data_IF_414227049118
#
_entry.id   IF_414227049118
#
_cell.length_a   1.000
_cell.length_b   1.000
_cell.length_c   1.000
_cell.angle_alpha   90.00
_cell.angle_beta   90.00
_cell.angle_gamma   90.00
#
_symmetry.space_group_name_H-M   'P 1'
#
loop_
_entity.id
_entity.type
_entity.pdbx_description
1 polymer ?
#
# COMPACT_ATOMS: atom_id res chain seq x y z
N UNK A 1 -12.04 -6.18 8.85
CA UNK A 1 -11.59 -6.48 7.62
C UNK A 1 -11.20 -7.68 7.24
N UNK A 2 -11.74 -7.76 6.90
CA UNK A 2 -11.37 -9.41 6.25
C UNK A 2 -10.57 -9.55 4.74
N UNK A 3 -9.28 -9.70 4.99
CA UNK A 3 -7.89 -9.78 3.76
C UNK A 3 -7.34 -11.49 3.64
N UNK A 4 -7.67 -12.27 2.40
CA UNK A 4 -7.53 -12.83 2.06
C UNK A 4 -5.55 -13.03 1.57
N UNK A 5 -4.79 -13.87 1.99
CA UNK A 5 -3.99 -13.91 1.95
C UNK A 5 -3.72 -14.79 0.05
N UNK A 6 -2.47 -14.50 -0.43
CA UNK A 6 -2.70 -15.14 -2.06
C UNK A 6 -2.45 -17.09 -1.78
N UNK A 7 -3.42 -17.47 -2.58
CA UNK A 7 -3.34 -19.10 -1.89
C UNK A 7 -1.48 -20.05 -2.56
N UNK A 8 -0.91 -19.05 -3.84
CA UNK A 8 0.33 -19.44 -4.22
C UNK A 8 1.36 -19.29 -3.57
N UNK A 9 1.29 -18.52 -2.31
CA UNK A 9 2.54 -17.75 -1.41
C UNK A 9 3.02 -19.00 -0.89
N UNK A 10 4.65 -19.24 -1.03
CA UNK A 10 5.51 -20.47 -0.70
C UNK A 10 6.55 -19.44 -0.14
N UNK A 11 6.91 -18.75 0.32
CA UNK A 11 7.97 -18.19 0.85
C UNK A 11 8.03 -17.48 2.49
N UNK A 12 9.00 -17.65 2.97
CA UNK A 12 8.88 -16.94 4.68
C UNK A 12 9.40 -15.45 4.26
N UNK A 13 8.87 -14.78 5.72
CA UNK A 13 8.62 -13.76 6.17
C UNK A 13 10.09 -13.08 5.93
N UNK A 14 11.34 -13.73 7.03
CA UNK A 14 12.40 -13.72 6.96
C UNK A 14 13.30 -13.45 5.67
N UNK A 15 12.94 -14.43 4.86
CA UNK A 15 12.93 -14.40 2.92
C UNK A 15 12.56 -13.06 2.37
N UNK A 16 11.47 -12.56 2.83
CA UNK A 16 10.56 -11.58 2.22
C UNK A 16 11.11 -9.99 2.64
N UNK A 17 11.62 -9.86 3.70
CA UNK A 17 11.84 -8.36 4.25
C UNK A 17 13.61 -8.25 4.04
N UNK A 18 14.35 -9.81 3.70
CA UNK A 18 15.69 -8.95 2.85
C UNK A 18 15.54 -8.91 1.94
N UNK A 19 14.89 -8.99 1.40
CA UNK A 19 14.73 -8.16 -0.38
C UNK A 19 13.92 -7.12 -0.59
N UNK A 20 14.03 -6.22 0.43
CA UNK A 20 12.60 -4.76 0.41
C UNK A 20 14.51 -3.88 0.61
N UNK A 21 14.12 -2.78 -0.23
CA UNK A 21 15.30 -1.79 -0.35
C UNK A 21 15.56 -1.51 1.09
N UNK A 22 16.83 -1.01 1.69
CA UNK A 22 17.59 -0.91 3.38
C UNK A 22 16.47 0.74 3.67
N UNK A 23 16.43 1.08 2.60
CA UNK A 23 15.75 2.56 3.73
C UNK A 23 14.16 2.69 3.60
N UNK A 24 13.52 1.49 3.66
CA UNK A 24 12.15 1.31 4.09
C UNK A 24 11.20 1.58 4.98
N UNK A 25 10.28 2.74 5.16
CA UNK A 25 9.60 3.12 6.31
C UNK A 25 8.35 2.35 6.20
N UNK A 26 7.96 1.94 5.43
CA UNK A 26 6.40 1.17 5.38
C UNK A 26 6.47 0.81 4.16
N UNK A 27 5.78 -0.38 4.53
CA UNK A 27 5.59 -1.16 3.40
C UNK A 27 4.10 -1.82 3.06
N UNK A 28 2.87 -1.40 2.09
CA UNK A 28 1.88 -1.68 1.54
C UNK A 28 1.87 -3.26 1.31
N UNK A 29 1.23 -3.92 1.94
CA UNK A 29 0.96 -5.03 1.15
C UNK A 29 -0.87 -5.35 0.52
N UNK A 30 -1.34 -4.37 1.14
CA UNK A 30 -3.15 -4.59 0.52
C UNK A 30 -3.27 -2.99 -0.21
N UNK A 31 -3.41 -3.77 -1.20
CA UNK A 31 -3.58 -2.03 -2.55
C UNK A 31 -5.09 -2.58 -2.73
N UNK A 32 -5.84 -1.00 -2.83
CA UNK A 32 -6.62 -0.65 -3.86
C UNK A 32 -6.52 0.27 -5.31
N UNK A 33 -5.88 -0.30 -5.89
CA UNK A 33 -5.68 0.61 -7.00
C UNK A 33 -6.20 1.33 -7.76
N UNK A 34 -6.68 2.14 -8.37
CA UNK A 34 -7.36 3.28 -9.45
C UNK A 34 -6.53 3.62 -11.02
N UNK A 35 -5.35 3.37 -10.53
CA UNK A 35 -4.84 3.46 -11.86
C UNK A 35 -4.06 2.09 -12.37
N UNK A 36 -3.12 1.65 -12.98
CA UNK A 36 -2.34 0.38 -13.81
C UNK A 36 -1.86 -0.54 -12.79
N UNK A 37 -2.71 -1.65 -12.67
CA UNK A 37 -1.94 -2.62 -11.93
C UNK A 37 -0.77 -2.76 -11.81
N UNK A 38 0.55 -2.73 -10.48
CA UNK A 38 1.55 -3.22 -10.50
C UNK A 38 1.62 -4.30 -8.93
N UNK A 39 2.47 -5.50 -9.20
CA UNK A 39 2.41 -6.31 -8.79
C UNK A 39 3.53 -6.71 -8.03
N UNK A 40 4.61 -6.46 -8.78
CA UNK A 40 6.15 -6.45 -8.13
C UNK A 40 6.37 -5.41 -7.02
N UNK A 41 7.70 -5.83 -6.62
CA UNK A 41 7.83 -4.65 -5.31
C UNK A 41 8.15 -3.26 -6.35
N UNK A 42 7.50 -2.30 -5.87
CA UNK A 42 7.79 -0.91 -6.12
C UNK A 42 7.72 0.01 -5.63
N UNK A 43 8.16 1.61 -5.73
CA UNK A 43 7.69 2.91 -4.71
C UNK A 43 5.93 2.64 -4.69
N UNK A 44 5.39 3.47 -3.52
CA UNK A 44 4.45 3.25 -3.80
C UNK A 44 3.49 4.35 -4.46
N UNK A 45 2.74 4.15 -5.74
CA UNK A 45 1.46 4.99 -6.27
C UNK A 45 0.94 6.08 -5.42
N UNK A 46 0.94 7.31 -5.45
CA UNK A 46 0.10 7.90 -4.56
C UNK A 46 -1.84 7.52 -4.65
N UNK A 47 -1.60 7.14 -5.94
CA UNK A 47 -3.01 6.26 -5.96
C UNK A 47 -3.48 4.76 -5.69
N UNK A 48 -2.29 4.15 -4.99
CA UNK A 48 -2.34 3.04 -4.30
C UNK A 48 -3.03 3.31 -2.78
N UNK A 49 -4.02 3.09 -2.78
CA UNK A 49 -5.35 3.27 -1.48
C UNK A 49 -5.30 2.35 -0.85
N UNK A 50 -5.36 2.42 0.72
CA UNK A 50 -5.72 1.54 1.29
C UNK A 50 -4.67 1.41 2.78
N UNK A 51 -5.07 1.33 3.97
CA UNK A 51 -4.27 1.39 5.13
C UNK A 51 -4.80 -0.09 5.86
N UNK A 52 -5.24 -1.57 5.03
CA UNK A 52 -5.94 -2.29 5.45
C UNK A 52 -4.80 -3.30 5.85
N UNK A 53 -3.36 -3.57 5.35
CA UNK A 53 -2.42 -4.40 5.58
C UNK A 53 -1.05 -3.65 4.89
N UNK A 54 -0.50 -3.35 5.71
CA UNK A 54 1.22 -3.08 5.78
C UNK A 54 1.67 -3.09 7.00
N UNK A 55 3.78 -2.89 7.06
CA UNK A 55 4.52 -3.12 8.03
C UNK A 55 4.82 -1.69 7.79
N UNK A 56 5.35 -1.56 8.92
CA UNK A 56 6.31 -0.04 9.43
C UNK A 56 7.01 0.12 10.33
N UNK A 57 7.74 0.64 9.74
CA UNK A 57 9.19 0.38 10.46
C UNK A 57 9.13 1.49 11.54
N UNK A 58 9.55 0.58 12.82
CA UNK A 58 9.36 0.99 14.29
C UNK A 58 9.90 3.03 14.37
N UNK A 59 11.30 3.45 13.65
CA UNK A 59 11.30 4.68 13.29
C UNK A 59 10.61 5.53 12.94
N UNK A 60 9.77 4.83 11.48
CA UNK A 60 8.75 5.97 11.20
C UNK A 60 7.12 6.14 11.98
N UNK A 61 7.15 4.74 12.84
CA UNK A 61 5.78 5.26 13.48
C UNK A 61 6.01 6.01 14.59
N UNK A 62 7.38 6.10 15.25
CA UNK A 62 7.67 6.99 16.37
C UNK A 62 7.91 8.19 15.73
N UNK A 63 8.62 8.63 14.65
CA UNK A 63 8.21 9.96 13.70
C UNK A 63 6.90 10.31 13.66
N UNK A 64 6.17 9.62 13.12
CA UNK A 64 4.63 9.97 13.26
C UNK A 64 4.29 10.60 14.41
N UNK A 65 4.18 9.57 15.48
CA UNK A 65 3.88 9.94 16.72
C UNK A 65 4.50 11.07 17.30
N UNK A 66 5.73 11.50 17.37
CA UNK A 66 6.28 12.77 17.37
C UNK A 66 5.75 14.09 16.57
N UNK A 67 5.64 13.73 15.47
CA UNK A 67 4.61 14.72 14.74
C UNK A 67 3.21 14.97 14.53
N UNK A 68 2.25 14.03 15.25
CA UNK A 68 0.84 14.39 15.47
C UNK A 68 0.18 14.13 16.75
N UNK A 69 0.95 13.57 17.47
CA UNK A 69 0.09 13.38 18.94
C UNK A 69 0.97 14.80 19.87
N UNK A 70 0.03 15.29 20.85
CA UNK A 70 0.61 15.79 21.46
C UNK A 70 -0.67 15.97 22.99
N UNK A 71 0.17 15.35 23.82
CA UNK A 71 -0.61 14.69 25.03
C UNK A 71 -1.53 13.77 24.75
N UNK A 72 -3.12 14.01 25.51
CA UNK A 72 -4.07 12.88 24.74
C UNK A 72 -4.89 13.46 23.33
N UNK A 73 -4.04 14.47 22.68
CA UNK A 73 -5.12 15.09 21.43
C UNK A 73 -3.93 14.50 20.23
N UNK A 74 -4.49 14.40 19.10
CA UNK A 74 -4.12 14.67 17.65
C UNK A 74 -3.76 16.17 17.50
N UNK A 75 -2.85 16.05 16.62
CA UNK A 75 -2.98 17.37 15.34
C UNK A 75 -2.53 16.82 14.03
N UNK A 76 -3.23 16.76 13.24
CA UNK A 76 -3.22 16.62 11.51
C UNK A 76 -3.27 17.98 11.33
N UNK A 77 -1.74 18.32 10.40
CA UNK A 77 -1.29 19.24 10.13
C UNK A 77 -1.78 18.99 8.15
N UNK A 78 -2.45 19.77 7.57
CA UNK A 78 -2.90 19.62 5.81
C UNK A 78 -1.85 20.30 5.39
N UNK A 79 -0.51 20.66 6.00
CA UNK A 79 0.06 21.51 4.69
C UNK A 79 0.99 20.94 4.81
N UNK A 80 1.29 19.41 4.30
CA UNK A 80 2.42 18.56 4.36
C UNK A 80 1.79 18.00 3.38
N UNK A 81 0.35 17.32 2.69
CA UNK A 81 -0.47 15.83 2.46
C UNK A 81 -1.64 16.59 1.57
N UNK A 82 -1.68 16.20 0.29
CA UNK A 82 -2.58 16.32 -0.85
C UNK A 82 -4.15 15.85 0.02
N UNK A 83 -4.25 15.19 0.87
CA UNK A 83 -5.29 15.46 2.09
C UNK A 83 -4.90 14.43 3.33
N UNK A 84 -6.28 14.81 4.25
CA UNK A 84 -5.96 14.30 5.46
C UNK A 84 -6.36 13.02 5.97
N UNK A 85 -6.06 12.03 5.46
CA UNK A 85 -6.55 10.62 5.34
C UNK A 85 -5.52 10.03 5.54
N UNK A 86 -5.79 8.82 6.24
CA UNK A 86 -4.79 7.82 6.63
C UNK A 86 -3.20 7.32 5.97
N UNK A 87 -4.28 6.71 4.76
CA UNK A 87 -3.45 6.90 3.63
C UNK A 87 -2.12 7.58 3.35
N UNK A 88 -2.03 8.50 3.56
CA UNK A 88 -1.04 10.12 3.23
C UNK A 88 -0.57 10.25 4.40
N UNK A 89 -1.27 9.96 5.22
CA UNK A 89 -0.48 10.36 6.59
C UNK A 89 0.58 9.49 6.96
N UNK A 90 0.63 8.07 6.62
CA UNK A 90 1.41 7.39 6.46
C UNK A 90 2.30 6.98 5.97
N UNK A 91 1.87 6.51 4.49
CA UNK A 91 2.84 6.69 3.52
C UNK A 91 3.73 7.56 3.00
N UNK A 92 2.70 8.72 2.43
CA UNK A 92 3.54 9.76 2.02
C UNK A 92 4.44 10.47 2.78
N UNK A 93 4.71 9.82 4.18
CA UNK A 93 6.03 11.14 5.15
C UNK A 93 6.96 10.47 5.00
N UNK A 94 7.14 8.81 4.16
CA UNK A 94 8.66 8.25 4.66
C UNK A 94 8.59 7.91 3.08
N UNK A 95 9.91 6.74 3.14
CA UNK A 95 9.87 6.16 1.81
C UNK A 95 9.19 4.49 1.79
N UNK A 96 8.34 4.75 1.32
CA UNK A 96 6.93 3.26 1.03
C UNK A 96 7.25 2.80 -0.26
N UNK A 97 7.42 1.79 -0.06
CA UNK A 97 7.09 0.74 -0.92
C UNK A 97 5.65 -0.42 -0.93
N UNK A 98 5.70 -0.91 -2.38
CA UNK A 98 4.20 -1.36 -2.35
C UNK A 98 4.45 -2.93 -3.02
N UNK A 99 3.57 -3.93 -2.39
CA UNK A 99 3.74 -5.29 -3.43
C UNK A 99 2.37 -6.30 -2.40
N UNK A 100 1.34 -6.09 -3.47
CA UNK A 100 -0.40 -6.25 -3.43
C UNK A 100 0.13 -7.82 -2.98
N UNK A 101 0.70 -8.28 -2.09
CA UNK A 101 0.19 -9.84 -1.62
C UNK A 101 -0.75 -9.96 -0.99
N UNK A 102 -2.09 -9.32 -0.24
CA UNK A 102 -3.19 -9.47 0.14
C UNK A 102 -4.24 -8.95 -0.66
N UNK A 103 -5.64 -9.88 -0.71
CA UNK A 103 -6.65 -9.07 -1.28
C UNK A 103 -7.96 -9.61 -0.52
N UNK A 104 -8.47 -7.69 -0.75
CA UNK A 104 -9.68 -7.84 0.08
C UNK A 104 -10.72 -8.38 -0.51
N UNK A 105 -12.07 -9.05 0.39
CA UNK A 105 -12.93 -9.83 0.28
C UNK A 105 -14.01 -8.86 0.31
N UNK A 106 -14.12 -8.46 -0.94
CA UNK A 106 -15.12 -7.48 -1.26
C UNK A 106 -16.78 -7.86 -1.11
N UNK A 107 -16.99 -9.14 -1.04
CA UNK A 107 -18.00 -9.43 0.04
C UNK A 107 -18.68 -9.13 1.03
N UNK A 108 -17.44 -8.31 2.07
CA UNK A 108 -17.78 -8.27 3.30
C UNK A 108 -18.12 -6.67 3.61
N UNK A 109 -18.07 -5.74 2.45
CA UNK A 109 -18.16 -4.52 2.13
C UNK A 109 -17.64 -3.49 2.59
N UNK A 110 -17.63 -2.13 2.88
CA UNK A 110 -17.06 -0.93 3.45
C UNK A 110 -18.01 -0.60 3.89
N UNK A 111 -18.03 -0.51 5.83
CA UNK A 111 -18.83 -0.09 6.40
C UNK A 111 -18.53 1.81 6.48
N UNK A 112 -17.51 2.26 6.11
CA UNK A 112 -17.49 3.67 6.31
C UNK A 112 -17.55 4.37 4.89
N UNK A 113 -17.18 3.77 4.01
CA UNK A 113 -17.62 4.34 2.40
C UNK A 113 -17.99 3.17 1.18
N UNK A 114 -19.73 2.49 1.77
CA UNK A 114 -19.86 1.76 0.69
C UNK A 114 -20.33 1.84 -0.39
N UNK A 115 -20.02 3.48 -1.14
CA UNK A 115 -20.21 3.79 -2.25
C UNK A 115 -18.58 3.08 -3.42
N UNK A 116 -17.54 3.21 -2.23
CA UNK A 116 -16.58 3.22 -2.86
C UNK A 116 -15.87 1.27 -3.25
N UNK A 117 -16.92 0.37 -2.63
CA UNK A 117 -17.00 -0.90 -2.72
C UNK A 117 -17.31 -0.92 -4.36
N UNK A 118 -18.23 -0.46 -4.82
CA UNK A 118 -18.84 -0.67 -6.44
C UNK A 118 -18.03 0.24 -7.65
N UNK A 119 -17.78 1.56 -7.05
CA UNK A 119 -16.93 2.08 -7.64
C UNK A 119 -15.32 1.68 -7.68
N UNK A 120 -14.74 1.45 -7.35
CA UNK A 120 -13.14 1.08 -6.88
C UNK A 120 -12.79 -0.36 -6.44
N UNK A 121 -13.24 -0.73 -5.28
CA UNK A 121 -12.98 -1.94 -4.50
C UNK A 121 -12.98 -3.33 -5.34
N UNK A 122 -14.02 -3.55 -5.80
CA UNK A 122 -14.23 -4.84 -6.68
C UNK A 122 -13.81 -4.85 -8.39
N UNK A 123 -13.46 -3.47 -8.84
CA UNK A 123 -12.46 -3.67 -10.13
C UNK A 123 -11.02 -3.84 -9.25
N UNK A 124 -10.48 -3.40 -8.20
CA UNK A 124 -8.94 -3.49 -8.00
C UNK A 124 -9.07 -4.92 -7.40
N UNK A 125 -9.92 -5.40 -6.91
CA UNK A 125 -9.76 -6.99 -6.15
C UNK A 125 -9.88 -7.78 -7.82
N UNK A 126 -10.69 -7.75 -8.62
CA UNK A 126 -11.26 -8.83 -9.98
C UNK A 126 -9.32 -8.53 -10.73
N UNK A 127 -8.88 -7.22 -10.67
CA UNK A 127 -7.82 -7.23 -11.44
C UNK A 127 -6.41 -8.12 -10.75
N UNK A 128 -6.19 -7.70 -9.56
CA UNK A 128 -5.51 -8.07 -8.15
C UNK A 128 -5.62 -9.87 -8.23
N UNK A 129 -7.02 -10.52 -8.11
CA UNK A 129 -7.16 -11.78 -7.99
C UNK A 129 -6.89 -12.38 -9.95
N UNK A 130 -7.30 -11.86 -10.07
CA UNK A 130 -6.87 -12.54 -11.95
C UNK A 130 -5.53 -12.41 -12.03
N UNK A 131 -4.41 -11.29 -12.01
CA UNK A 131 -3.31 -11.69 -11.97
C UNK A 131 -2.37 -12.81 -11.12
N UNK A 132 -3.12 -12.69 -9.64
CA UNK A 132 -2.79 -13.97 -9.06
C UNK A 132 -2.99 -15.41 -9.70
N UNK A 133 -4.13 -15.20 -10.26
CA UNK A 133 -4.69 -16.67 -10.39
C UNK A 133 -4.13 -17.16 -12.20
N UNK A 134 -3.77 -16.37 -12.80
CA UNK A 134 -3.31 -16.36 -14.48
C UNK A 134 -1.50 -15.96 -14.19
N UNK A 135 -0.97 -15.31 -13.38
CA UNK A 135 0.51 -15.32 -12.91
C UNK A 135 1.38 -15.91 -11.57
N UNK A 136 0.38 -15.79 -11.03
CA UNK A 136 1.39 -15.45 -8.93
C UNK A 136 2.08 -17.02 -9.59
N UNK A 137 1.31 -18.38 -9.88
CA UNK A 137 1.78 -19.70 -9.45
C UNK A 137 3.05 -19.74 -9.51
N UNK A 138 3.47 -19.24 -10.82
CA UNK A 138 4.94 -19.23 -11.28
C UNK A 138 6.09 -17.93 -10.66
N UNK A 139 5.51 -17.04 -10.19
CA UNK A 139 6.14 -16.26 -9.55
C UNK A 139 6.81 -16.54 -8.24
N UNK A 140 8.38 -16.02 -8.03
CA UNK A 140 9.17 -16.64 -7.34
C UNK A 140 9.24 -15.37 -6.58
N UNK A 141 9.82 -14.99 -5.23
CA UNK A 141 10.43 -14.58 -4.36
C UNK A 141 11.16 -13.79 -4.90
N UNK A 142 12.13 -14.15 -6.30
CA UNK A 142 12.49 -12.96 -6.43
C UNK A 142 12.09 -11.96 -7.52
N UNK A 143 11.50 -12.90 -8.50
CA UNK A 143 10.93 -12.16 -9.39
C UNK A 143 9.72 -11.14 -8.58
N UNK A 144 9.03 -11.35 -7.90
CA UNK A 144 7.86 -10.37 -6.85
C UNK A 144 8.85 -8.99 -6.33
N UNK A 145 10.01 -9.67 -5.89
CA UNK A 145 10.83 -8.76 -4.97
C UNK A 145 11.56 -8.00 -5.75
N UNK A 146 11.65 -8.45 -7.26
CA UNK A 146 12.28 -7.76 -8.27
C UNK A 146 11.96 -5.48 -8.11
N UNK A 147 12.94 -5.05 -7.18
CA UNK A 147 12.46 -3.81 -7.33
C UNK A 147 12.95 -3.07 -8.70
N UNK A 148 11.84 -2.24 -9.29
CA UNK A 148 12.36 -1.24 -10.32
C UNK A 148 12.58 -0.06 -9.74
N UNK A 149 13.30 0.98 -9.52
CA UNK A 149 13.75 2.09 -9.26
C UNK A 149 12.75 2.89 -10.07
N UNK A 150 12.36 2.60 -10.90
CA UNK A 150 11.85 3.71 -12.18
C UNK A 150 9.86 3.46 -12.16
N UNK A 151 9.89 2.29 -11.43
CA UNK A 151 8.93 1.92 -11.49
C UNK A 151 8.02 2.95 -10.05
N UNK A 152 6.92 3.53 -10.36
CA UNK A 152 6.28 3.77 -8.92
C UNK A 152 7.02 5.14 -8.36
N UNK A 153 7.04 5.90 -9.21
CA UNK A 153 7.45 7.48 -8.82
C UNK A 153 6.08 8.09 -8.21
N UNK A 154 6.42 8.78 -7.02
CA UNK A 154 5.51 9.65 -6.55
C UNK A 154 5.51 10.44 -7.14
N UNK A 155 3.96 10.56 -8.33
CA UNK A 155 3.68 11.60 -9.13
C UNK A 155 4.20 12.96 -8.49
N UNK A 156 4.80 13.73 -8.60
CA UNK A 156 5.12 15.40 -8.04
C UNK A 156 3.84 15.78 -7.58
N UNK A 157 3.48 15.69 -6.02
CA UNK A 157 1.97 16.48 -6.12
C UNK A 157 1.98 17.36 -7.06
N UNK A 158 0.79 17.34 -7.88
CA UNK A 158 0.05 18.08 -9.16
C UNK A 158 0.41 19.34 -8.21
N UNK A 159 1.86 20.19 -8.75
CA UNK A 159 1.89 21.72 -8.64
C UNK A 159 0.62 22.51 -9.40
N UNK A 160 0.02 22.84 -8.10
CA UNK A 160 -1.45 24.00 -8.42
C UNK A 160 -1.54 23.98 -9.66
N UNK A 161 -2.59 23.40 -10.24
CA UNK A 161 -3.28 24.09 -11.29
C UNK A 161 -4.05 25.59 -10.96
N UNK A 162 -3.62 26.62 -10.66
CA UNK A 162 -4.14 28.09 -10.65
C UNK A 162 -5.40 28.10 -11.46
#
# INVERSE_FOLDING_TARGET
IDLDIVKCWNFNWSNFISKIPYDWDVIQLAIICTGGLHVTLHRRFVNDFSTACYIISRHHAEKLMRHHVRGDKYKLDNGVKPRAVADDLIYNSGNTYAVPIFLYRVQLGSSIHPEHVDAIHKASYTALSNWWTQSGIDVDIDKLMNFDPYLGRVTEPLQNQQ
#
